data_IF_003655383059
#
_entry.id   IF_003655383059
#
_cell.length_a   1.000
_cell.length_b   1.000
_cell.length_c   1.000
_cell.angle_alpha   90.00
_cell.angle_beta   90.00
_cell.angle_gamma   90.00
#
_symmetry.space_group_name_H-M   'P 1'
#
loop_
_entity.id
_entity.type
_entity.pdbx_description
1 polymer ?
2 non-polymer ?
3 water ?
#
# COMPACT_ATOMS: atom_id res chain seq x y z
N UNK A 1 -11.58 22.09 -4.35
CA UNK A 1 -13.06 22.13 -4.48
C UNK A 1 -13.66 20.91 -3.76
N UNK A 2 -13.58 19.75 -4.39
CA UNK A 2 -14.08 18.51 -3.79
C UNK A 2 -12.92 17.77 -3.14
N UNK A 3 -13.07 17.45 -1.85
CA UNK A 3 -12.02 16.75 -1.13
C UNK A 3 -11.64 15.44 -1.82
N UNK A 4 -12.60 14.85 -2.53
CA UNK A 4 -12.34 13.59 -3.23
C UNK A 4 -11.41 13.72 -4.43
N UNK A 5 -11.19 14.94 -4.90
CA UNK A 5 -10.30 15.13 -6.05
C UNK A 5 -8.88 15.49 -5.61
N UNK A 6 -8.68 15.68 -4.32
CA UNK A 6 -7.36 16.01 -3.80
C UNK A 6 -6.51 14.75 -3.69
N UNK A 7 -5.28 14.82 -4.16
CA UNK A 7 -4.36 13.69 -4.12
C UNK A 7 -3.52 13.68 -2.85
N UNK A 8 -2.98 14.84 -2.49
CA UNK A 8 -2.16 14.94 -1.29
C UNK A 8 -2.62 16.10 -0.40
N UNK A 9 -3.25 15.77 0.72
CA UNK A 9 -3.70 16.79 1.64
C UNK A 9 -2.49 17.27 2.41
N UNK A 10 -2.42 18.58 2.66
CA UNK A 10 -1.28 19.11 3.39
C UNK A 10 -1.21 18.47 4.76
N UNK A 11 -2.36 18.31 5.40
CA UNK A 11 -2.37 17.70 6.72
C UNK A 11 -3.74 17.13 7.03
N UNK A 12 -3.76 16.14 7.92
CA UNK A 12 -4.99 15.48 8.31
C UNK A 12 -4.95 15.26 9.82
N UNK A 13 -6.06 15.49 10.50
CA UNK A 13 -6.08 15.29 11.95
C UNK A 13 -7.50 15.13 12.46
N UNK A 14 -7.67 14.33 13.50
CA UNK A 14 -9.01 14.18 14.03
C UNK A 14 -9.16 15.17 15.18
N UNK A 15 -10.22 15.99 15.11
CA UNK A 15 -10.53 16.98 16.13
C UNK A 15 -11.93 16.65 16.64
N UNK A 16 -12.03 16.36 17.94
CA UNK A 16 -13.32 16.02 18.51
C UNK A 16 -13.79 14.71 17.89
N UNK A 17 -14.98 14.72 17.31
CA UNK A 17 -15.52 13.50 16.71
C UNK A 17 -15.56 13.63 15.19
N UNK A 18 -14.60 14.37 14.64
CA UNK A 18 -14.55 14.56 13.20
C UNK A 18 -13.11 14.55 12.69
N UNK A 19 -12.96 14.27 11.41
CA UNK A 19 -11.65 14.22 10.81
C UNK A 19 -11.51 15.49 9.95
N UNK A 20 -10.47 16.26 10.20
CA UNK A 20 -10.23 17.50 9.43
C UNK A 20 -9.17 17.26 8.37
N UNK A 21 -9.41 17.78 7.17
CA UNK A 21 -8.48 17.65 6.05
C UNK A 21 -8.06 19.06 5.62
N UNK A 22 -6.77 19.30 5.46
CA UNK A 22 -6.29 20.62 5.05
C UNK A 22 -5.53 20.61 3.73
N UNK A 23 -5.74 21.65 2.92
CA UNK A 23 -5.08 21.79 1.62
C UNK A 23 -5.16 23.21 1.08
N UNK A 24 -4.01 23.82 0.84
CA UNK A 24 -3.93 25.17 0.30
C UNK A 24 -4.89 26.17 0.95
N UNK A 25 -4.72 26.42 2.24
CA UNK A 25 -5.59 27.36 2.92
C UNK A 25 -7.05 26.96 2.95
N UNK A 26 -7.33 25.68 2.75
CA UNK A 26 -8.69 25.18 2.77
C UNK A 26 -8.77 23.95 3.67
N UNK A 27 -9.95 23.65 4.18
CA UNK A 27 -10.09 22.47 5.01
C UNK A 27 -11.49 21.86 4.92
N UNK A 28 -11.58 20.57 5.23
CA UNK A 28 -12.84 19.85 5.18
C UNK A 28 -13.08 19.15 6.50
N UNK A 29 -14.33 18.73 6.71
CA UNK A 29 -14.71 18.01 7.93
C UNK A 29 -15.45 16.75 7.52
N UNK A 30 -14.98 15.60 8.01
CA UNK A 30 -15.58 14.32 7.68
C UNK A 30 -16.04 13.55 8.92
N UNK A 31 -17.28 13.04 8.84
CA UNK A 31 -17.88 12.26 9.92
C UNK A 31 -18.35 10.95 9.31
N UNK A 32 -17.88 9.83 9.88
CA UNK A 32 -18.25 8.51 9.40
C UNK A 32 -19.78 8.36 9.31
N UNK A 33 -20.24 7.31 8.63
CA UNK A 33 -21.66 7.08 8.49
C UNK A 33 -21.99 6.50 7.12
N UNK A 34 -23.24 6.09 6.94
CA UNK A 34 -23.66 5.52 5.67
C UNK A 34 -24.17 6.60 4.73
N UNK A 35 -23.25 7.21 4.00
CA UNK A 35 -23.62 8.26 3.06
C UNK A 35 -23.08 9.63 3.41
N UNK A 36 -22.38 9.73 4.54
CA UNK A 36 -21.82 11.00 4.97
C UNK A 36 -20.62 11.39 4.11
N UNK A 37 -20.73 12.51 3.41
CA UNK A 37 -19.67 13.01 2.54
C UNK A 37 -18.84 14.08 3.24
N UNK A 38 -17.64 14.37 2.71
CA UNK A 38 -16.75 15.37 3.29
C UNK A 38 -17.32 16.79 3.15
N UNK A 39 -17.63 17.41 4.27
CA UNK A 39 -18.18 18.76 4.29
C UNK A 39 -17.11 19.80 4.01
N UNK A 40 -17.45 20.81 3.21
CA UNK A 40 -16.50 21.86 2.90
C UNK A 40 -16.54 22.24 1.43
N UNK A 41 -15.50 22.92 0.92
CA UNK A 41 -14.32 23.33 1.67
C UNK A 41 -14.53 24.62 2.45
N UNK A 42 -13.78 24.79 3.53
CA UNK A 42 -13.87 26.00 4.35
C UNK A 42 -12.51 26.68 4.34
N UNK A 43 -12.49 28.00 4.54
CA UNK A 43 -11.24 28.73 4.55
C UNK A 43 -10.57 28.68 5.92
N UNK A 44 -9.30 28.29 5.94
CA UNK A 44 -8.53 28.19 7.18
C UNK A 44 -8.43 29.56 7.83
N UNK A 45 -8.35 30.59 7.00
CA UNK A 45 -8.25 31.97 7.47
C UNK A 45 -9.46 32.38 8.31
N UNK A 46 -10.64 31.84 7.98
CA UNK A 46 -11.85 32.15 8.71
C UNK A 46 -11.81 31.71 10.18
N UNK A 47 -11.46 30.45 10.41
CA UNK A 47 -11.41 29.91 11.77
C UNK A 47 -10.09 30.20 12.49
N UNK A 48 -8.97 30.09 11.77
CA UNK A 48 -7.64 30.33 12.34
C UNK A 48 -6.88 31.34 11.47
N UNK A 49 -7.26 32.62 11.54
CA UNK A 49 -6.64 33.71 10.77
C UNK A 49 -5.14 33.92 10.91
N UNK A 50 -4.51 33.26 11.89
CA UNK A 50 -3.06 33.43 12.08
C UNK A 50 -2.26 32.38 11.31
N UNK A 51 -2.89 31.27 10.96
CA UNK A 51 -2.21 30.20 10.25
C UNK A 51 -1.85 30.52 8.80
N UNK A 52 -0.76 29.90 8.30
CA UNK A 52 -0.30 30.11 6.92
C UNK A 52 -1.19 29.29 6.00
N UNK A 53 -0.97 29.41 4.69
CA UNK A 53 -1.79 28.70 3.73
C UNK A 53 -1.44 27.21 3.70
N UNK A 54 -0.15 26.90 3.68
CA UNK A 54 0.30 25.51 3.62
C UNK A 54 0.77 24.98 4.97
N UNK A 55 0.18 23.90 5.43
CA UNK A 55 0.57 23.30 6.71
C UNK A 55 1.26 21.95 6.47
N UNK A 56 2.02 21.52 7.47
CA UNK A 56 2.75 20.24 7.41
C UNK A 56 2.04 19.16 8.20
N UNK A 57 1.44 19.55 9.32
CA UNK A 57 0.72 18.59 10.14
C UNK A 57 0.02 19.32 11.28
N UNK A 58 -0.94 18.62 11.89
CA UNK A 58 -1.70 19.18 13.00
C UNK A 58 -2.26 18.06 13.87
N UNK A 59 -2.38 18.33 15.16
CA UNK A 59 -2.93 17.34 16.07
C UNK A 59 -3.60 17.99 17.27
N UNK A 60 -4.60 17.29 17.80
CA UNK A 60 -5.33 17.76 18.97
C UNK A 60 -4.72 17.10 20.19
N UNK A 61 -4.19 17.89 21.12
CA UNK A 61 -3.59 17.33 22.32
C UNK A 61 -4.74 16.71 23.14
N UNK A 62 -4.70 15.37 23.37
CA UNK A 62 -5.70 14.59 24.10
C UNK A 62 -6.21 15.13 25.44
N UNK A 63 -5.30 15.58 26.30
CA UNK A 63 -5.70 16.08 27.61
C UNK A 63 -6.39 17.44 27.61
N UNK A 64 -5.72 18.44 27.07
CA UNK A 64 -6.23 19.81 27.03
C UNK A 64 -7.15 20.13 25.86
N UNK A 65 -7.00 19.37 24.78
CA UNK A 65 -7.78 19.56 23.56
C UNK A 65 -7.30 20.79 22.78
N UNK A 66 -6.10 21.29 23.10
CA UNK A 66 -5.56 22.44 22.36
C UNK A 66 -5.17 21.90 20.98
N UNK A 67 -5.06 22.76 19.99
CA UNK A 67 -4.68 22.31 18.65
C UNK A 67 -3.30 22.81 18.29
N UNK A 68 -2.43 21.87 17.89
CA UNK A 68 -1.07 22.19 17.48
C UNK A 68 -1.00 22.20 15.96
N UNK A 69 -0.56 23.32 15.40
CA UNK A 69 -0.41 23.47 13.96
C UNK A 69 1.06 23.64 13.63
N UNK A 70 1.53 22.89 12.64
CA UNK A 70 2.93 22.97 12.23
C UNK A 70 3.09 23.38 10.78
N UNK A 71 4.06 24.25 10.53
CA UNK A 71 4.37 24.70 9.18
C UNK A 71 5.82 25.13 9.17
N UNK A 72 6.65 24.40 8.44
CA UNK A 72 8.07 24.73 8.39
C UNK A 72 8.67 24.63 9.78
N UNK A 73 9.50 25.60 10.15
CA UNK A 73 10.15 25.62 11.46
C UNK A 73 9.32 26.38 12.51
N UNK A 74 8.01 26.47 12.25
CA UNK A 74 7.11 27.19 13.16
C UNK A 74 5.94 26.35 13.62
N UNK A 75 5.45 26.67 14.83
CA UNK A 75 4.32 25.95 15.40
C UNK A 75 3.36 26.96 16.05
N UNK A 76 2.08 26.67 15.90
CA UNK A 76 1.01 27.51 16.44
C UNK A 76 0.17 26.65 17.36
N UNK A 77 -0.16 27.17 18.54
CA UNK A 77 -0.98 26.43 19.49
C UNK A 77 -2.29 27.19 19.72
N UNK A 78 -3.40 26.59 19.33
CA UNK A 78 -4.72 27.22 19.50
C UNK A 78 -5.55 26.67 20.63
N UNK A 79 -6.07 27.58 21.45
CA UNK A 79 -6.94 27.23 22.56
C UNK A 79 -8.23 27.99 22.26
N UNK A 80 -9.10 27.36 21.46
CA UNK A 80 -10.32 28.02 21.08
C UNK A 80 -9.95 29.12 20.11
N UNK A 81 -10.36 30.35 20.41
CA UNK A 81 -10.05 31.49 19.57
C UNK A 81 -8.70 32.10 19.93
N UNK A 82 -8.21 31.74 21.11
CA UNK A 82 -6.92 32.25 21.57
C UNK A 82 -5.77 31.54 20.87
N UNK A 83 -4.78 32.30 20.41
CA UNK A 83 -3.64 31.71 19.72
C UNK A 83 -2.33 31.97 20.41
N UNK A 84 -1.49 30.95 20.46
CA UNK A 84 -0.19 31.08 21.07
C UNK A 84 0.82 30.79 19.97
N UNK A 85 1.55 31.83 19.59
CA UNK A 85 2.54 31.69 18.55
C UNK A 85 2.41 32.75 17.46
N UNK A 86 3.16 32.60 16.36
CA UNK A 86 4.09 31.50 16.12
C UNK A 86 5.39 31.48 16.94
N UNK A 87 5.92 30.28 17.09
CA UNK A 87 7.18 30.04 17.80
C UNK A 87 7.99 29.08 16.94
N UNK A 88 9.30 29.08 17.11
CA UNK A 88 10.17 28.17 16.38
C UNK A 88 10.01 26.82 17.06
N UNK A 89 10.28 25.75 16.32
CA UNK A 89 10.15 24.40 16.87
C UNK A 89 11.09 24.20 18.06
N UNK A 90 12.13 25.02 18.16
CA UNK A 90 13.07 24.88 19.26
C UNK A 90 12.40 25.12 20.60
N UNK A 91 11.27 25.83 20.58
CA UNK A 91 10.55 26.11 21.84
C UNK A 91 9.95 24.84 22.44
N UNK A 92 9.79 23.80 21.62
CA UNK A 92 9.24 22.54 22.09
C UNK A 92 10.36 21.52 22.37
N UNK A 93 11.61 21.99 22.26
CA UNK A 93 12.72 21.10 22.53
C UNK A 93 13.26 20.40 21.30
N UNK A 94 12.63 20.64 20.15
CA UNK A 94 13.10 20.02 18.91
C UNK A 94 14.43 20.67 18.52
N UNK A 95 15.35 19.85 18.02
CA UNK A 95 16.66 20.36 17.65
C UNK A 95 16.64 21.35 16.51
N UNK A 96 17.71 22.13 16.41
CA UNK A 96 17.80 23.12 15.34
C UNK A 96 17.90 22.48 13.96
N UNK A 97 18.12 21.16 13.93
CA UNK A 97 18.24 20.43 12.66
C UNK A 97 16.90 19.84 12.20
N UNK A 98 15.81 20.25 12.83
CA UNK A 98 14.50 19.76 12.45
C UNK A 98 13.88 20.76 11.50
N UNK A 99 13.76 20.37 10.24
CA UNK A 99 13.20 21.24 9.20
C UNK A 99 11.69 21.41 9.33
N UNK A 100 11.00 20.35 9.79
CA UNK A 100 9.56 20.45 9.96
C UNK A 100 8.97 19.26 10.70
N UNK A 101 7.69 19.37 11.06
CA UNK A 101 7.00 18.31 11.78
C UNK A 101 5.93 17.73 10.85
N UNK A 102 6.11 16.45 10.53
CA UNK A 102 5.21 15.75 9.63
C UNK A 102 4.08 14.97 10.29
N UNK A 103 4.03 14.98 11.62
CA UNK A 103 2.95 14.28 12.29
C UNK A 103 3.17 14.00 13.76
N UNK A 104 2.21 13.28 14.35
CA UNK A 104 2.27 12.94 15.75
C UNK A 104 1.30 11.80 16.02
N UNK A 105 1.58 11.03 17.08
CA UNK A 105 0.73 9.92 17.50
C UNK A 105 0.81 9.84 19.02
N UNK A 106 -0.26 9.37 19.66
CA UNK A 106 -0.23 9.26 21.10
C UNK A 106 0.73 8.14 21.46
N UNK A 107 1.45 8.32 22.56
CA UNK A 107 2.41 7.32 23.02
C UNK A 107 1.91 6.87 24.39
N UNK A 108 2.76 6.86 25.40
CA UNK A 108 2.29 6.46 26.72
C UNK A 108 1.39 7.55 27.26
N UNK A 109 0.94 7.39 28.50
CA UNK A 109 0.07 8.37 29.15
C UNK A 109 0.80 9.70 29.27
N UNK A 110 0.26 10.75 28.69
CA UNK A 110 0.89 12.04 28.77
C UNK A 110 2.08 12.20 27.83
N UNK A 111 2.30 11.21 26.98
CA UNK A 111 3.40 11.22 26.03
C UNK A 111 2.88 11.28 24.59
N UNK A 112 3.66 11.91 23.73
CA UNK A 112 3.29 12.09 22.33
C UNK A 112 4.53 11.77 21.50
N UNK A 113 4.31 11.30 20.28
CA UNK A 113 5.43 11.00 19.37
C UNK A 113 5.36 12.08 18.28
N UNK A 114 6.48 12.73 17.99
CA UNK A 114 6.50 13.77 16.96
C UNK A 114 7.35 13.29 15.81
N UNK A 115 6.82 13.43 14.60
CA UNK A 115 7.55 12.96 13.41
C UNK A 115 8.11 14.05 12.51
N UNK A 116 9.20 13.73 11.85
CA UNK A 116 9.82 14.64 10.89
C UNK A 116 10.48 13.75 9.84
N UNK A 117 9.67 13.32 8.89
CA UNK A 117 10.17 12.46 7.84
C UNK A 117 10.59 11.11 8.36
N UNK A 118 11.88 10.82 8.25
CA UNK A 118 12.44 9.55 8.69
C UNK A 118 12.67 9.46 10.20
N UNK A 119 12.72 10.62 10.85
CA UNK A 119 12.95 10.69 12.28
C UNK A 119 11.72 10.92 13.13
N UNK A 120 11.87 10.70 14.42
CA UNK A 120 10.78 10.92 15.38
C UNK A 120 11.36 11.13 16.76
N UNK A 121 10.58 11.72 17.64
CA UNK A 121 11.01 12.01 19.00
C UNK A 121 9.87 11.83 19.99
N UNK A 122 10.24 11.70 21.26
CA UNK A 122 9.29 11.56 22.36
C UNK A 122 9.00 12.96 22.87
N UNK A 123 7.71 13.28 23.01
CA UNK A 123 7.29 14.61 23.46
C UNK A 123 6.46 14.49 24.74
N UNK A 124 6.88 15.19 25.79
CA UNK A 124 6.15 15.17 27.04
C UNK A 124 5.14 16.32 27.02
N UNK A 125 3.85 16.01 27.11
CA UNK A 125 2.81 17.05 27.05
C UNK A 125 2.82 17.99 28.26
N UNK A 126 2.96 17.44 29.46
CA UNK A 126 2.96 18.27 30.67
C UNK A 126 4.04 19.36 30.60
N UNK A 127 5.27 18.97 30.27
CA UNK A 127 6.37 19.94 30.19
C UNK A 127 6.51 20.57 28.81
N UNK A 128 5.79 20.02 27.84
CA UNK A 128 5.83 20.51 26.45
C UNK A 128 7.26 20.51 25.93
N UNK A 129 7.99 19.44 26.23
CA UNK A 129 9.37 19.35 25.81
C UNK A 129 9.79 18.04 25.17
N UNK A 130 10.76 18.15 24.28
CA UNK A 130 11.32 17.00 23.59
C UNK A 130 12.82 16.92 23.89
N UNK A 131 13.30 15.74 24.24
CA UNK A 131 14.73 15.55 24.52
C UNK A 131 15.36 15.05 23.23
N UNK A 132 16.31 15.81 22.67
CA UNK A 132 16.96 15.40 21.42
C UNK A 132 17.57 14.00 21.46
N UNK A 133 17.73 13.47 22.67
CA UNK A 133 18.32 12.14 22.86
C UNK A 133 17.29 11.03 22.64
N UNK A 134 16.02 11.40 22.57
CA UNK A 134 14.96 10.41 22.36
C UNK A 134 14.80 10.13 20.87
N UNK A 135 15.70 10.68 20.05
CA UNK A 135 15.64 10.50 18.61
C UNK A 135 15.58 9.04 18.21
N UNK A 136 14.65 8.72 17.32
CA UNK A 136 14.48 7.36 16.84
C UNK A 136 14.10 7.40 15.36
N UNK A 137 14.33 6.29 14.66
CA UNK A 137 14.01 6.23 13.25
C UNK A 137 12.68 5.52 12.99
N UNK A 138 11.82 6.17 12.22
CA UNK A 138 10.52 5.60 11.92
C UNK A 138 10.70 4.24 11.25
N UNK A 139 11.77 4.12 10.47
CA UNK A 139 12.08 2.89 9.76
C UNK A 139 12.18 1.67 10.66
N UNK A 140 12.84 1.82 11.80
CA UNK A 140 13.00 0.71 12.72
C UNK A 140 11.80 0.50 13.65
N UNK A 141 11.15 1.58 14.05
CA UNK A 141 10.00 1.48 14.95
C UNK A 141 8.71 1.07 14.21
N UNK A 142 8.58 1.52 12.97
CA UNK A 142 7.40 1.19 12.17
C UNK A 142 7.78 0.50 10.85
N UNK A 143 8.23 -0.76 10.92
CA UNK A 143 8.61 -1.46 9.69
C UNK A 143 7.41 -1.66 8.77
N UNK A 144 7.65 -1.64 7.46
CA UNK A 144 6.58 -1.83 6.50
C UNK A 144 6.00 -0.52 6.02
N UNK A 145 6.47 0.57 6.62
CA UNK A 145 6.02 1.90 6.26
C UNK A 145 7.03 2.56 5.32
N UNK A 146 6.57 3.43 4.41
CA UNK A 146 7.49 4.09 3.48
C UNK A 146 8.54 4.96 4.15
N UNK A 147 9.71 5.05 3.52
CA UNK A 147 10.82 5.85 4.04
C UNK A 147 10.47 7.31 4.22
N UNK A 148 9.86 7.92 3.21
CA UNK A 148 9.51 9.33 3.28
C UNK A 148 8.02 9.59 3.31
N UNK A 149 7.46 9.69 4.51
CA UNK A 149 6.04 9.96 4.65
C UNK A 149 5.84 11.44 4.93
N UNK A 150 4.80 12.03 4.33
CA UNK A 150 4.53 13.45 4.48
C UNK A 150 3.49 13.79 5.55
N UNK A 151 2.89 12.77 6.15
CA UNK A 151 1.88 13.02 7.18
C UNK A 151 1.69 11.74 7.98
N UNK A 152 1.57 11.91 9.29
CA UNK A 152 1.38 10.83 10.24
C UNK A 152 0.34 11.33 11.24
N UNK A 153 -0.77 10.61 11.36
CA UNK A 153 -1.80 11.02 12.29
C UNK A 153 -2.56 9.82 12.82
N UNK A 154 -3.26 10.03 13.92
CA UNK A 154 -4.05 8.98 14.54
C UNK A 154 -5.51 9.19 14.16
N UNK A 155 -6.24 8.09 14.02
CA UNK A 155 -7.65 8.13 13.65
C UNK A 155 -8.29 6.83 14.11
N UNK A 156 -9.32 6.93 14.94
CA UNK A 156 -10.01 5.75 15.43
C UNK A 156 -9.04 4.81 16.14
N UNK A 157 -8.18 5.37 16.99
CA UNK A 157 -7.20 4.59 17.72
C UNK A 157 -6.22 3.86 16.82
N UNK A 158 -6.08 4.31 15.58
CA UNK A 158 -5.15 3.69 14.65
C UNK A 158 -4.19 4.74 14.08
N UNK A 159 -2.98 4.32 13.74
CA UNK A 159 -1.97 5.22 13.19
C UNK A 159 -1.92 5.12 11.67
N UNK A 160 -1.94 6.28 11.01
CA UNK A 160 -1.89 6.37 9.57
C UNK A 160 -0.66 7.16 9.09
N UNK A 161 0.16 6.52 8.26
CA UNK A 161 1.34 7.14 7.69
C UNK A 161 1.01 7.36 6.22
N UNK A 162 1.14 8.59 5.73
CA UNK A 162 0.80 8.87 4.34
C UNK A 162 1.95 9.20 3.41
N UNK A 163 1.82 8.75 2.17
CA UNK A 163 2.79 9.01 1.11
C UNK A 163 1.98 9.07 -0.17
N UNK A 164 2.28 10.07 -1.00
CA UNK A 164 1.52 10.27 -2.23
C UNK A 164 0.05 10.34 -1.80
N UNK A 165 -0.82 9.63 -2.50
CA UNK A 165 -2.25 9.66 -2.17
C UNK A 165 -2.68 8.45 -1.33
N UNK A 166 -1.71 7.66 -0.88
CA UNK A 166 -1.99 6.45 -0.10
C UNK A 166 -1.67 6.60 1.39
N UNK A 167 -2.09 5.60 2.15
CA UNK A 167 -1.86 5.56 3.58
C UNK A 167 -1.46 4.15 3.98
N UNK A 168 -0.64 4.06 5.03
CA UNK A 168 -0.20 2.79 5.57
C UNK A 168 -0.70 2.79 7.01
N UNK A 169 -1.69 1.95 7.29
CA UNK A 169 -2.26 1.88 8.63
C UNK A 169 -1.51 0.93 9.54
N UNK A 170 -1.38 1.31 10.81
CA UNK A 170 -0.67 0.49 11.78
C UNK A 170 -1.44 0.38 13.10
N UNK A 171 -1.56 -0.85 13.60
CA UNK A 171 -2.23 -1.10 14.87
C UNK A 171 -1.18 -1.70 15.80
N UNK A 172 -1.34 -1.47 17.10
CA UNK A 172 -0.39 -1.97 18.09
C UNK A 172 -0.78 -3.34 18.66
N UNK A 173 0.23 -4.18 18.85
CA UNK A 173 0.03 -5.53 19.39
C UNK A 173 1.39 -6.18 19.62
N UNK A 174 1.52 -6.92 20.72
CA UNK A 174 2.77 -7.60 21.05
C UNK A 174 3.92 -6.60 21.06
N UNK A 175 3.61 -5.34 21.34
CA UNK A 175 4.61 -4.27 21.39
C UNK A 175 5.36 -4.13 20.06
N UNK A 176 4.90 -4.87 19.05
CA UNK A 176 5.51 -4.82 17.72
C UNK A 176 4.54 -4.21 16.72
N UNK A 177 4.92 -3.07 16.14
CA UNK A 177 4.08 -2.38 15.17
C UNK A 177 4.11 -3.07 13.81
N UNK A 178 2.95 -3.12 13.14
CA UNK A 178 2.86 -3.75 11.83
C UNK A 178 1.79 -3.08 10.98
N UNK A 179 2.05 -3.01 9.68
CA UNK A 179 1.09 -2.42 8.75
C UNK A 179 0.01 -3.47 8.49
N UNK A 180 -1.24 -3.13 8.79
CA UNK A 180 -2.33 -4.08 8.58
C UNK A 180 -3.30 -3.63 7.48
N UNK A 181 -2.99 -2.52 6.82
CA UNK A 181 -3.84 -2.02 5.75
C UNK A 181 -3.17 -0.88 4.97
N UNK A 182 -3.39 -0.87 3.65
CA UNK A 182 -2.84 0.15 2.76
C UNK A 182 -3.89 0.44 1.67
N UNK A 183 -4.14 1.72 1.43
CA UNK A 183 -5.11 2.10 0.43
C UNK A 183 -5.12 3.58 0.12
N UNK A 184 -6.16 3.99 -0.61
CA UNK A 184 -6.34 5.38 -1.00
C UNK A 184 -7.05 6.11 0.14
N UNK A 185 -6.56 7.29 0.47
CA UNK A 185 -7.15 8.09 1.52
C UNK A 185 -8.56 8.52 1.12
N UNK A 186 -8.75 8.75 -0.16
CA UNK A 186 -10.06 9.16 -0.64
C UNK A 186 -11.08 8.02 -0.65
N UNK A 187 -10.73 6.90 -1.30
CA UNK A 187 -11.63 5.74 -1.38
C UNK A 187 -11.93 5.08 -0.04
N UNK A 188 -10.87 4.68 0.66
CA UNK A 188 -10.99 4.03 1.95
C UNK A 188 -11.50 5.00 3.01
N UNK A 189 -10.71 6.01 3.31
CA UNK A 189 -11.12 7.01 4.28
C UNK A 189 -11.92 8.00 3.44
N UNK A 190 -12.87 8.70 4.04
CA UNK A 190 -13.68 9.65 3.28
C UNK A 190 -14.77 8.97 2.45
N UNK A 191 -14.56 7.69 2.14
CA UNK A 191 -15.53 6.91 1.39
C UNK A 191 -15.87 7.50 0.03
N UNK A 192 -14.89 8.10 -0.64
CA UNK A 192 -15.11 8.68 -1.96
C UNK A 192 -15.40 7.58 -2.97
N UNK A 193 -16.25 7.86 -3.96
CA UNK A 193 -16.61 6.89 -5.00
C UNK A 193 -15.43 6.53 -5.89
N UNK A 194 -15.28 5.25 -6.21
CA UNK A 194 -14.19 4.78 -7.07
C UNK A 194 -14.35 5.31 -8.49
N UNK A 195 -13.23 5.41 -9.20
CA UNK A 195 -13.22 5.90 -10.57
C UNK A 195 -13.67 7.35 -10.65
N UNK B 1 -13.26 -10.54 -24.48
CA UNK B 1 -13.83 -9.24 -24.92
C UNK B 1 -12.84 -8.11 -24.78
N UNK B 2 -13.27 -6.96 -24.28
CA UNK B 2 -12.38 -5.83 -24.10
C UNK B 2 -11.70 -5.97 -22.74
N UNK B 3 -10.37 -6.09 -22.76
CA UNK B 3 -9.60 -6.25 -21.52
C UNK B 3 -9.91 -5.14 -20.53
N UNK B 4 -10.24 -3.97 -21.05
CA UNK B 4 -10.54 -2.81 -20.21
C UNK B 4 -11.83 -2.90 -19.44
N UNK B 5 -12.67 -3.87 -19.78
CA UNK B 5 -13.93 -4.03 -19.06
C UNK B 5 -13.85 -5.12 -18.02
N UNK B 6 -12.71 -5.79 -17.97
CA UNK B 6 -12.52 -6.87 -17.00
C UNK B 6 -12.23 -6.32 -15.61
N UNK B 7 -12.89 -6.85 -14.60
CA UNK B 7 -12.65 -6.39 -13.25
C UNK B 7 -11.60 -7.25 -12.55
N UNK B 8 -11.78 -8.56 -12.60
CA UNK B 8 -10.85 -9.49 -11.97
C UNK B 8 -10.31 -10.50 -12.99
N UNK B 9 -9.02 -10.43 -13.32
CA UNK B 9 -8.44 -11.38 -14.27
C UNK B 9 -8.14 -12.69 -13.58
N UNK B 10 -8.37 -13.81 -14.28
CA UNK B 10 -8.09 -15.13 -13.73
C UNK B 10 -6.62 -15.21 -13.35
N UNK B 11 -5.78 -14.61 -14.19
CA UNK B 11 -4.35 -14.64 -13.95
C UNK B 11 -3.60 -13.64 -14.83
N UNK B 12 -2.48 -13.14 -14.31
CA UNK B 12 -1.63 -12.17 -15.00
C UNK B 12 -0.18 -12.62 -14.88
N UNK B 13 0.62 -12.40 -15.92
CA UNK B 13 2.02 -12.80 -15.85
C UNK B 13 2.85 -12.14 -16.93
N UNK B 14 4.11 -11.91 -16.60
CA UNK B 14 5.05 -11.32 -17.52
C UNK B 14 5.66 -12.45 -18.31
N UNK B 15 5.58 -12.35 -19.63
CA UNK B 15 6.14 -13.38 -20.51
C UNK B 15 7.02 -12.63 -21.49
N UNK B 16 8.32 -12.71 -21.29
CA UNK B 16 9.24 -12.00 -22.17
C UNK B 16 9.12 -10.53 -21.87
N UNK B 17 9.06 -9.73 -22.93
CA UNK B 17 8.97 -8.28 -22.77
C UNK B 17 7.53 -7.80 -22.88
N UNK B 18 6.59 -8.60 -22.39
CA UNK B 18 5.18 -8.24 -22.43
C UNK B 18 4.44 -8.77 -21.21
N UNK B 19 3.24 -8.24 -20.99
CA UNK B 19 2.43 -8.66 -19.88
C UNK B 19 1.21 -9.37 -20.48
N UNK B 20 0.92 -10.55 -19.95
CA UNK B 20 -0.21 -11.34 -20.40
C UNK B 20 -1.30 -11.42 -19.33
N UNK B 21 -2.54 -11.18 -19.76
CA UNK B 21 -3.70 -11.21 -18.87
C UNK B 21 -4.64 -12.29 -19.37
N UNK B 22 -5.13 -13.12 -18.46
CA UNK B 22 -6.02 -14.22 -18.82
C UNK B 22 -7.41 -14.13 -18.19
N UNK B 23 -8.45 -14.48 -18.95
CA UNK B 23 -9.82 -14.43 -18.41
C UNK B 23 -10.80 -15.27 -19.25
N UNK B 24 -11.44 -16.24 -18.59
CA UNK B 24 -12.42 -17.12 -19.22
C UNK B 24 -12.09 -17.57 -20.65
N UNK B 25 -11.01 -18.30 -20.82
CA UNK B 25 -10.65 -18.78 -22.15
C UNK B 25 -10.08 -17.76 -23.12
N UNK B 26 -9.79 -16.56 -22.64
CA UNK B 26 -9.24 -15.52 -23.50
C UNK B 26 -8.02 -14.87 -22.83
N UNK B 27 -7.19 -14.20 -23.63
CA UNK B 27 -6.03 -13.52 -23.10
C UNK B 27 -5.71 -12.27 -23.90
N UNK B 28 -4.97 -11.36 -23.29
CA UNK B 28 -4.58 -10.12 -23.95
C UNK B 28 -3.11 -9.91 -23.63
N UNK B 29 -2.44 -9.10 -24.45
CA UNK B 29 -1.03 -8.82 -24.24
C UNK B 29 -0.88 -7.32 -24.11
N UNK B 30 0.15 -6.88 -23.40
CA UNK B 30 0.37 -5.46 -23.23
C UNK B 30 1.86 -5.13 -23.11
N UNK B 31 2.27 -4.06 -23.77
CA UNK B 31 3.66 -3.62 -23.75
C UNK B 31 3.71 -2.18 -23.28
N UNK B 32 4.63 -1.91 -22.37
CA UNK B 32 4.80 -0.56 -21.82
C UNK B 32 5.10 0.43 -22.95
N UNK B 33 4.59 1.64 -22.83
CA UNK B 33 4.84 2.64 -23.85
C UNK B 33 3.74 3.66 -24.01
N UNK B 34 4.09 4.82 -24.55
CA UNK B 34 3.11 5.87 -24.78
C UNK B 34 2.10 5.41 -25.82
N UNK B 35 0.82 5.70 -25.57
CA UNK B 35 -0.22 5.31 -26.49
C UNK B 35 -0.49 3.81 -26.51
N UNK B 36 0.31 3.05 -25.75
CA UNK B 36 0.12 1.60 -25.68
C UNK B 36 -1.20 1.20 -25.05
N UNK B 37 -1.87 0.23 -25.67
CA UNK B 37 -3.13 -0.29 -25.20
C UNK B 37 -3.09 -1.81 -25.25
N UNK B 38 -4.07 -2.49 -24.61
CA UNK B 38 -4.09 -3.95 -24.61
C UNK B 38 -4.38 -4.54 -25.99
N UNK B 39 -3.64 -5.61 -26.33
CA UNK B 39 -3.80 -6.28 -27.61
C UNK B 39 -4.63 -7.54 -27.44
N UNK B 40 -5.64 -7.68 -28.29
CA UNK B 40 -6.50 -8.84 -28.23
C UNK B 40 -7.94 -8.46 -28.45
N UNK B 41 -8.89 -9.26 -27.95
CA UNK B 41 -8.64 -10.50 -27.20
C UNK B 41 -8.20 -11.65 -28.09
N UNK B 42 -7.48 -12.61 -27.50
CA UNK B 42 -7.02 -13.81 -28.20
C UNK B 42 -7.66 -14.98 -27.44
N UNK B 43 -7.68 -16.15 -28.07
CA UNK B 43 -8.22 -17.35 -27.43
C UNK B 43 -7.06 -18.21 -26.92
N UNK B 44 -7.08 -18.53 -25.63
CA UNK B 44 -6.02 -19.34 -25.01
C UNK B 44 -5.81 -20.66 -25.75
N UNK B 45 -6.92 -21.32 -26.06
CA UNK B 45 -6.89 -22.61 -26.76
C UNK B 45 -6.15 -22.54 -28.11
N UNK B 46 -6.19 -21.38 -28.77
CA UNK B 46 -5.51 -21.21 -30.05
C UNK B 46 -3.99 -21.36 -29.86
N UNK B 47 -3.48 -20.94 -28.71
CA UNK B 47 -2.04 -21.03 -28.45
C UNK B 47 -1.66 -22.14 -27.50
N UNK B 48 -2.47 -22.35 -26.46
CA UNK B 48 -2.20 -23.37 -25.44
C UNK B 48 -3.42 -24.28 -25.29
N UNK B 49 -3.70 -25.10 -26.32
CA UNK B 49 -4.84 -26.02 -26.30
C UNK B 49 -5.00 -27.01 -25.15
N UNK B 50 -3.94 -27.28 -24.40
CA UNK B 50 -4.08 -28.23 -23.31
C UNK B 50 -4.61 -27.60 -22.02
N UNK B 51 -4.66 -26.27 -21.97
CA UNK B 51 -5.11 -25.59 -20.77
C UNK B 51 -6.62 -25.54 -20.54
N UNK B 52 -7.04 -25.51 -19.27
CA UNK B 52 -8.47 -25.45 -18.96
C UNK B 52 -8.98 -24.03 -19.19
N UNK B 53 -10.28 -23.86 -19.00
CA UNK B 53 -10.92 -22.58 -19.19
C UNK B 53 -10.44 -21.46 -18.27
N UNK B 54 -10.41 -21.72 -16.96
CA UNK B 54 -9.99 -20.70 -16.01
C UNK B 54 -8.70 -21.07 -15.29
N UNK B 55 -7.68 -20.22 -15.44
CA UNK B 55 -6.37 -20.43 -14.82
C UNK B 55 -6.34 -19.77 -13.45
N UNK B 56 -5.39 -20.18 -12.59
CA UNK B 56 -5.25 -19.59 -11.25
C UNK B 56 -4.02 -18.68 -11.18
N UNK B 57 -2.99 -19.03 -11.96
CA UNK B 57 -1.77 -18.24 -12.01
C UNK B 57 -0.83 -18.85 -13.03
N UNK B 58 0.11 -18.02 -13.50
CA UNK B 58 1.06 -18.45 -14.50
C UNK B 58 2.34 -17.68 -14.28
N UNK B 59 3.48 -18.28 -14.61
CA UNK B 59 4.75 -17.57 -14.47
C UNK B 59 5.77 -18.12 -15.44
N UNK B 60 6.70 -17.28 -15.84
CA UNK B 60 7.74 -17.66 -16.77
C UNK B 60 9.08 -17.75 -16.06
N UNK B 61 9.81 -18.84 -16.30
CA UNK B 61 11.13 -19.00 -15.70
C UNK B 61 12.04 -17.97 -16.37
N UNK B 62 12.64 -17.09 -15.55
CA UNK B 62 13.54 -16.02 -15.99
C UNK B 62 14.64 -16.41 -16.98
N UNK B 63 15.14 -17.64 -16.86
CA UNK B 63 16.21 -18.09 -17.73
C UNK B 63 15.75 -18.97 -18.91
N UNK B 64 15.28 -20.17 -18.59
CA UNK B 64 14.83 -21.14 -19.61
C UNK B 64 13.61 -20.71 -20.43
N UNK B 65 12.82 -19.80 -19.85
CA UNK B 65 11.61 -19.29 -20.49
C UNK B 65 10.47 -20.31 -20.49
N UNK B 66 10.63 -21.38 -19.72
CA UNK B 66 9.57 -22.37 -19.64
C UNK B 66 8.40 -21.66 -18.97
N UNK B 67 7.19 -22.01 -19.39
CA UNK B 67 5.96 -21.41 -18.86
C UNK B 67 5.14 -22.32 -17.96
N UNK B 68 4.91 -21.88 -16.73
CA UNK B 68 4.13 -22.65 -15.77
C UNK B 68 2.71 -22.12 -15.65
N UNK B 69 1.75 -23.00 -15.86
CA UNK B 69 0.34 -22.65 -15.78
C UNK B 69 -0.28 -23.47 -14.65
N UNK B 70 -1.02 -22.81 -13.76
CA UNK B 70 -1.65 -23.52 -12.66
C UNK B 70 -3.17 -23.39 -12.72
N UNK B 71 -3.87 -24.50 -12.42
CA UNK B 71 -5.32 -24.50 -12.37
C UNK B 71 -5.76 -25.59 -11.40
N UNK B 72 -6.33 -25.18 -10.27
CA UNK B 72 -6.76 -26.14 -9.28
C UNK B 72 -5.51 -26.88 -8.80
N UNK B 73 -5.59 -28.21 -8.73
CA UNK B 73 -4.47 -29.03 -8.31
C UNK B 73 -3.70 -29.60 -9.51
N UNK B 74 -3.72 -28.90 -10.63
CA UNK B 74 -3.03 -29.32 -11.84
C UNK B 74 -2.03 -28.25 -12.27
N UNK B 75 -0.89 -28.70 -12.78
CA UNK B 75 0.14 -27.81 -13.26
C UNK B 75 0.60 -28.25 -14.65
N UNK B 76 0.73 -27.28 -15.56
CA UNK B 76 1.19 -27.53 -16.93
C UNK B 76 2.47 -26.72 -17.11
N UNK B 77 3.43 -27.30 -17.83
CA UNK B 77 4.68 -26.62 -18.10
C UNK B 77 4.97 -26.65 -19.60
N UNK B 78 4.88 -25.50 -20.24
CA UNK B 78 5.14 -25.38 -21.68
C UNK B 78 6.54 -24.93 -22.01
N UNK B 79 7.16 -25.62 -22.96
CA UNK B 79 8.50 -25.30 -23.44
C UNK B 79 8.25 -25.05 -24.94
N UNK B 80 7.75 -23.86 -25.26
CA UNK B 80 7.44 -23.56 -26.64
C UNK B 80 6.03 -24.10 -26.89
N UNK B 81 5.89 -24.99 -27.85
CA UNK B 81 4.59 -25.57 -28.14
C UNK B 81 4.42 -26.91 -27.42
N UNK B 82 5.54 -27.45 -26.94
CA UNK B 82 5.54 -28.73 -26.23
C UNK B 82 5.12 -28.61 -24.78
N UNK B 83 4.06 -29.30 -24.42
CA UNK B 83 3.54 -29.25 -23.07
C UNK B 83 3.86 -30.50 -22.25
N UNK B 84 4.10 -30.28 -20.97
CA UNK B 84 4.40 -31.33 -20.01
C UNK B 84 3.30 -31.22 -18.95
N UNK B 85 2.48 -32.27 -18.86
CA UNK B 85 1.40 -32.25 -17.90
C UNK B 85 0.08 -32.59 -18.56
N UNK B 86 -1.06 -32.46 -17.85
CA UNK B 86 -1.08 -32.00 -16.46
C UNK B 86 -0.50 -32.99 -15.46
N UNK B 87 0.07 -32.41 -14.39
CA UNK B 87 0.64 -33.17 -13.28
C UNK B 87 0.00 -32.62 -11.98
N UNK B 88 0.01 -33.43 -10.93
CA UNK B 88 -0.54 -33.02 -9.65
C UNK B 88 0.45 -32.08 -8.98
N UNK B 89 -0.03 -31.20 -8.10
CA UNK B 89 0.88 -30.28 -7.44
C UNK B 89 1.89 -31.03 -6.58
N UNK B 90 1.56 -32.25 -6.12
CA UNK B 90 2.53 -32.94 -5.29
C UNK B 90 3.76 -33.38 -6.08
N UNK B 91 3.68 -33.30 -7.41
CA UNK B 91 4.84 -33.65 -8.24
C UNK B 91 5.86 -32.51 -8.21
N UNK B 92 5.45 -31.41 -7.58
CA UNK B 92 6.32 -30.25 -7.41
C UNK B 92 6.72 -30.16 -5.93
N UNK B 93 6.25 -31.12 -5.14
CA UNK B 93 6.58 -31.14 -3.73
C UNK B 93 5.56 -30.46 -2.84
N UNK B 94 4.50 -29.95 -3.45
CA UNK B 94 3.45 -29.27 -2.69
C UNK B 94 2.60 -30.30 -1.94
N UNK B 95 2.15 -29.94 -0.74
CA UNK B 95 1.34 -30.83 0.05
C UNK B 95 0.00 -31.16 -0.55
N UNK B 96 -0.62 -32.22 -0.04
CA UNK B 96 -1.93 -32.64 -0.50
C UNK B 96 -3.00 -31.63 -0.12
N UNK B 97 -2.73 -30.80 0.88
CA UNK B 97 -3.74 -29.83 1.28
C UNK B 97 -3.72 -28.52 0.50
N UNK B 98 -2.81 -28.42 -0.48
CA UNK B 98 -2.72 -27.22 -1.30
C UNK B 98 -3.73 -27.41 -2.43
N UNK B 99 -4.78 -26.59 -2.44
CA UNK B 99 -5.82 -26.71 -3.46
C UNK B 99 -5.51 -25.96 -4.74
N UNK B 100 -4.59 -25.00 -4.66
CA UNK B 100 -4.26 -24.21 -5.84
C UNK B 100 -3.01 -23.36 -5.63
N UNK B 101 -2.51 -22.82 -6.72
CA UNK B 101 -1.36 -21.94 -6.65
C UNK B 101 -1.88 -20.61 -7.19
N UNK B 102 -1.79 -19.57 -6.37
CA UNK B 102 -2.30 -18.25 -6.75
C UNK B 102 -1.24 -17.25 -7.17
N UNK B 103 0.01 -17.69 -7.28
CA UNK B 103 1.05 -16.77 -7.67
C UNK B 103 2.47 -17.27 -7.47
N UNK B 104 3.41 -16.47 -7.93
CA UNK B 104 4.80 -16.80 -7.82
C UNK B 104 5.66 -15.54 -7.94
N UNK B 105 6.82 -15.57 -7.31
CA UNK B 105 7.74 -14.45 -7.37
C UNK B 105 9.15 -15.02 -7.34
N UNK B 106 10.08 -14.32 -7.97
CA UNK B 106 11.47 -14.74 -7.98
C UNK B 106 12.06 -14.36 -6.63
N UNK B 107 12.84 -15.25 -6.06
CA UNK B 107 13.48 -14.98 -4.77
C UNK B 107 14.99 -14.90 -5.00
N UNK B 108 15.77 -15.56 -4.14
CA UNK B 108 17.22 -15.53 -4.32
C UNK B 108 17.61 -16.14 -5.64
N UNK B 109 18.91 -16.18 -5.92
CA UNK B 109 19.39 -16.77 -7.18
C UNK B 109 18.89 -18.21 -7.27
N UNK B 110 18.17 -18.53 -8.34
CA UNK B 110 17.67 -19.88 -8.53
C UNK B 110 16.55 -20.27 -7.58
N UNK B 111 15.79 -19.30 -7.11
CA UNK B 111 14.68 -19.57 -6.19
C UNK B 111 13.41 -18.85 -6.61
N UNK B 112 12.26 -19.37 -6.17
CA UNK B 112 10.97 -18.77 -6.45
C UNK B 112 10.13 -18.85 -5.18
N UNK B 113 9.03 -18.12 -5.18
CA UNK B 113 8.09 -18.13 -4.06
C UNK B 113 6.74 -18.52 -4.66
N UNK B 114 6.18 -19.64 -4.23
CA UNK B 114 4.90 -20.07 -4.74
C UNK B 114 3.86 -19.74 -3.69
N UNK B 115 2.79 -19.10 -4.14
CA UNK B 115 1.70 -18.68 -3.27
C UNK B 115 0.43 -19.49 -3.41
N UNK B 116 -0.30 -19.57 -2.31
CA UNK B 116 -1.58 -20.23 -2.26
C UNK B 116 -2.33 -19.50 -1.18
N UNK B 117 -2.96 -18.39 -1.55
CA UNK B 117 -3.70 -17.60 -0.58
C UNK B 117 -2.78 -16.97 0.45
N UNK B 118 -3.05 -17.24 1.73
CA UNK B 118 -2.27 -16.69 2.84
C UNK B 118 -0.93 -17.40 3.07
N UNK B 119 -0.71 -18.52 2.39
CA UNK B 119 0.53 -19.29 2.53
C UNK B 119 1.46 -19.18 1.34
N UNK B 120 2.73 -19.47 1.57
CA UNK B 120 3.72 -19.46 0.51
C UNK B 120 4.84 -20.40 0.89
N UNK B 121 5.56 -20.89 -0.11
CA UNK B 121 6.67 -21.82 0.08
C UNK B 121 7.80 -21.36 -0.81
N UNK B 122 9.01 -21.84 -0.50
CA UNK B 122 10.16 -21.50 -1.31
C UNK B 122 10.24 -22.64 -2.32
N UNK B 123 10.55 -22.31 -3.57
CA UNK B 123 10.64 -23.30 -4.66
C UNK B 123 12.00 -23.27 -5.31
N UNK B 124 12.69 -24.41 -5.29
CA UNK B 124 14.00 -24.52 -5.89
C UNK B 124 13.84 -24.82 -7.38
N UNK B 125 14.29 -23.91 -8.24
CA UNK B 125 14.16 -24.08 -9.68
C UNK B 125 14.96 -25.26 -10.25
N UNK B 126 16.16 -25.50 -9.73
CA UNK B 126 16.97 -26.60 -10.22
C UNK B 126 16.30 -27.96 -10.03
N UNK B 127 15.79 -28.21 -8.83
CA UNK B 127 15.14 -29.49 -8.52
C UNK B 127 13.64 -29.48 -8.86
N UNK B 128 13.10 -28.31 -9.17
CA UNK B 128 11.68 -28.20 -9.48
C UNK B 128 10.87 -28.79 -8.32
N UNK B 129 11.32 -28.49 -7.11
CA UNK B 129 10.67 -28.96 -5.91
C UNK B 129 10.59 -27.89 -4.84
N UNK B 130 9.49 -27.89 -4.09
CA UNK B 130 9.30 -26.96 -3.01
C UNK B 130 10.31 -27.32 -1.91
N UNK B 131 10.92 -26.31 -1.28
CA UNK B 131 11.87 -26.59 -0.21
C UNK B 131 11.12 -27.12 1.01
N UNK B 132 11.74 -28.03 1.78
CA UNK B 132 11.13 -28.62 2.97
C UNK B 132 10.60 -27.63 4.00
N UNK B 133 11.50 -26.97 4.72
CA UNK B 133 11.11 -26.02 5.75
C UNK B 133 11.02 -24.62 5.17
N UNK B 134 9.98 -24.34 4.38
CA UNK B 134 9.84 -23.03 3.77
C UNK B 134 8.42 -22.47 3.79
N UNK B 135 7.49 -23.19 4.41
CA UNK B 135 6.11 -22.74 4.50
C UNK B 135 6.06 -21.48 5.35
N UNK B 136 5.51 -20.40 4.80
CA UNK B 136 5.43 -19.14 5.54
C UNK B 136 4.11 -18.44 5.33
N UNK B 137 3.78 -17.55 6.26
CA UNK B 137 2.55 -16.77 6.18
C UNK B 137 2.85 -15.48 5.42
N UNK B 138 2.14 -15.28 4.32
CA UNK B 138 2.32 -14.10 3.48
C UNK B 138 2.33 -12.79 4.26
N UNK B 139 1.35 -12.61 5.13
CA UNK B 139 1.23 -11.39 5.92
C UNK B 139 2.51 -10.93 6.60
N UNK B 140 3.29 -11.87 7.13
CA UNK B 140 4.53 -11.49 7.80
C UNK B 140 5.62 -11.08 6.81
N UNK B 141 5.67 -11.74 5.67
CA UNK B 141 6.68 -11.45 4.67
C UNK B 141 6.32 -10.23 3.82
N UNK B 142 5.02 -10.00 3.64
CA UNK B 142 4.52 -8.88 2.84
C UNK B 142 3.43 -8.09 3.58
N UNK B 143 3.81 -7.35 4.63
CA UNK B 143 2.83 -6.57 5.38
C UNK B 143 2.17 -5.49 4.51
N UNK B 144 0.86 -5.30 4.66
CA UNK B 144 0.18 -4.29 3.88
C UNK B 144 -0.60 -4.85 2.70
N UNK B 145 -0.24 -6.07 2.32
CA UNK B 145 -0.93 -6.75 1.21
C UNK B 145 -2.25 -7.31 1.75
N UNK B 146 -3.32 -7.25 0.94
CA UNK B 146 -4.60 -7.77 1.42
C UNK B 146 -4.57 -9.29 1.66
N UNK B 147 -5.22 -9.72 2.74
CA UNK B 147 -5.23 -11.14 3.08
C UNK B 147 -6.01 -11.98 2.10
N UNK B 148 -6.88 -11.36 1.31
CA UNK B 148 -7.69 -12.09 0.33
C UNK B 148 -7.23 -11.88 -1.12
N UNK B 149 -5.92 -11.74 -1.31
CA UNK B 149 -5.37 -11.56 -2.65
C UNK B 149 -5.60 -12.79 -3.50
N UNK B 150 -6.07 -12.57 -4.72
CA UNK B 150 -6.36 -13.67 -5.64
C UNK B 150 -5.27 -13.98 -6.66
N UNK B 151 -4.28 -13.10 -6.80
CA UNK B 151 -3.23 -13.34 -7.79
C UNK B 151 -1.98 -12.53 -7.45
N UNK B 152 -0.82 -13.20 -7.50
CA UNK B 152 0.44 -12.54 -7.21
C UNK B 152 1.39 -12.77 -8.38
N UNK B 153 1.90 -11.69 -8.96
CA UNK B 153 2.83 -11.82 -10.09
C UNK B 153 3.92 -10.78 -10.05
N UNK B 154 5.04 -11.09 -10.72
CA UNK B 154 6.15 -10.18 -10.79
C UNK B 154 6.18 -9.52 -12.17
N UNK B 155 6.41 -8.21 -12.18
CA UNK B 155 6.45 -7.44 -13.43
C UNK B 155 7.46 -6.32 -13.25
N UNK B 156 8.43 -6.25 -14.15
CA UNK B 156 9.47 -5.24 -14.10
C UNK B 156 10.15 -5.16 -12.74
N UNK B 157 10.72 -6.29 -12.31
CA UNK B 157 11.43 -6.38 -11.03
C UNK B 157 10.60 -5.99 -9.80
N UNK B 158 9.27 -6.00 -9.93
CA UNK B 158 8.43 -5.66 -8.79
C UNK B 158 7.30 -6.67 -8.63
N UNK B 159 6.84 -6.86 -7.39
CA UNK B 159 5.77 -7.80 -7.09
C UNK B 159 4.42 -7.11 -7.06
N UNK B 160 3.40 -7.78 -7.58
CA UNK B 160 2.06 -7.21 -7.60
C UNK B 160 1.04 -8.14 -6.94
N UNK B 161 0.35 -7.66 -5.92
CA UNK B 161 -0.67 -8.47 -5.25
C UNK B 161 -2.01 -7.92 -5.67
N UNK B 162 -2.79 -8.76 -6.37
CA UNK B 162 -4.10 -8.36 -6.85
C UNK B 162 -5.26 -8.76 -5.96
N UNK B 163 -6.21 -7.84 -5.84
CA UNK B 163 -7.41 -8.07 -5.01
C UNK B 163 -8.47 -7.19 -5.66
N UNK B 164 -9.62 -7.79 -5.94
CA UNK B 164 -10.70 -7.05 -6.60
C UNK B 164 -10.09 -6.56 -7.91
N UNK B 165 -10.40 -5.33 -8.30
CA UNK B 165 -9.87 -4.76 -9.53
C UNK B 165 -8.59 -3.95 -9.34
N UNK B 166 -8.02 -4.00 -8.14
CA UNK B 166 -6.80 -3.25 -7.84
C UNK B 166 -5.56 -4.13 -7.62
N UNK B 167 -4.43 -3.47 -7.43
CA UNK B 167 -3.19 -4.16 -7.17
C UNK B 167 -2.40 -3.38 -6.10
N UNK B 168 -1.57 -4.11 -5.37
CA UNK B 168 -0.73 -3.56 -4.33
C UNK B 168 0.69 -3.91 -4.77
N UNK B 169 1.43 -2.91 -5.23
CA UNK B 169 2.79 -3.14 -5.70
C UNK B 169 3.73 -3.18 -4.52
N UNK B 170 4.67 -4.13 -4.56
CA UNK B 170 5.62 -4.27 -3.49
C UNK B 170 7.07 -4.21 -3.95
N UNK B 171 7.86 -3.46 -3.20
CA UNK B 171 9.29 -3.30 -3.46
C UNK B 171 10.02 -3.81 -2.22
N UNK B 172 11.33 -3.99 -2.31
CA UNK B 172 12.08 -4.50 -1.17
C UNK B 172 13.19 -3.56 -0.72
N UNK B 173 13.39 -3.51 0.60
CA UNK B 173 14.44 -2.69 1.21
C UNK B 173 15.20 -3.52 2.23
N UNK B 174 16.45 -3.85 1.90
CA UNK B 174 17.31 -4.64 2.77
C UNK B 174 16.62 -5.86 3.40
N UNK B 175 16.27 -6.82 2.56
CA UNK B 175 15.63 -8.07 2.99
C UNK B 175 14.22 -7.91 3.55
N UNK B 176 13.61 -6.75 3.36
CA UNK B 176 12.26 -6.52 3.85
C UNK B 176 11.33 -6.10 2.71
N UNK B 177 10.03 -6.33 2.89
CA UNK B 177 9.06 -5.98 1.87
C UNK B 177 7.99 -5.02 2.37
N UNK B 178 7.58 -4.10 1.51
CA UNK B 178 6.54 -3.16 1.86
C UNK B 178 5.85 -2.66 0.61
N UNK B 179 4.57 -2.35 0.74
CA UNK B 179 3.78 -1.85 -0.37
C UNK B 179 4.28 -0.45 -0.67
N UNK B 180 4.45 -0.12 -1.95
CA UNK B 180 4.89 1.23 -2.32
C UNK B 180 3.85 1.90 -3.22
N UNK B 181 2.81 1.17 -3.61
CA UNK B 181 1.78 1.75 -4.47
C UNK B 181 0.50 0.90 -4.54
N UNK B 182 -0.62 1.57 -4.78
CA UNK B 182 -1.91 0.90 -4.95
C UNK B 182 -2.53 1.51 -6.21
N UNK B 183 -3.08 0.67 -7.08
CA UNK B 183 -3.68 1.18 -8.31
C UNK B 183 -4.58 0.21 -9.06
N UNK B 184 -5.27 0.72 -10.07
CA UNK B 184 -6.17 -0.08 -10.90
C UNK B 184 -5.38 -0.86 -11.96
N UNK B 185 -5.73 -2.12 -12.15
CA UNK B 185 -5.06 -2.92 -13.16
C UNK B 185 -5.34 -2.30 -14.54
N UNK B 186 -6.60 -1.99 -14.81
CA UNK B 186 -7.00 -1.42 -16.10
C UNK B 186 -6.46 -0.01 -16.36
N UNK B 187 -6.62 0.90 -15.40
CA UNK B 187 -6.15 2.28 -15.58
C UNK B 187 -4.67 2.53 -15.32
N UNK B 188 -4.14 2.00 -14.20
CA UNK B 188 -2.73 2.19 -13.85
C UNK B 188 -1.79 1.31 -14.67
N UNK B 189 -2.32 0.19 -15.16
CA UNK B 189 -1.55 -0.72 -16.02
C UNK B 189 -2.52 -0.86 -17.19
N UNK B 190 -2.04 -1.26 -18.35
CA UNK B 190 -2.93 -1.40 -19.51
C UNK B 190 -3.29 -0.04 -20.07
N UNK B 191 -3.12 1.01 -19.27
CA UNK B 191 -3.43 2.37 -19.71
C UNK B 191 -4.80 2.47 -20.41
N UNK B 192 -5.84 1.95 -19.79
CA UNK B 192 -7.19 2.01 -20.35
C UNK B 192 -7.77 3.41 -20.18
N UNK B 193 -8.53 3.89 -21.17
CA UNK B 193 -9.13 5.23 -21.10
C UNK B 193 -10.30 5.26 -20.12
N UNK B 194 -10.42 6.35 -19.38
CA UNK B 194 -11.52 6.46 -18.40
C UNK B 194 -12.75 7.16 -18.97
N UNK B 195 -13.61 7.65 -18.08
CA UNK B 195 -14.82 8.33 -18.48
C UNK B 195 -14.64 9.84 -18.36
#
# INVERSE_FOLDING_TARGET
DDACNVNIFDAIAEIGNQLYLFKDGKYWRFSEGRGSRPQGPFLIADKWPALPRKLDSVFEEPLSKKLFFFSGRQVWVYTGASVLGPRRLDKLGLGADVAQVTGALRSGRGKMLLFSGRRLWRFDVKAQMVDPRSASEVDRMFPGVPLDTHDVFQFREKAYFCQDRFYWRVSSRSELNQVDQVGYVTYDILQCPED
DDACNVNIFDAIAEIGNQLYLFKDGKYWRFSEGRGSRPQGPFLIADKWPALPRKLDSVFEEPLSKKLFFFSGRQVWVYTGASVLGPRRLDKLGLGADVAQVTGALRSGRGKMLLFSGRRLWRFDVKAQMVDPRSASEVDRMFPGVPLDTHDVFQFREKAYFCQDRFYWRVSSRSELNQVDQVGYVTYDILQCPED
#
